data_IF_652442572141
#
_entry.id   IF_652442572141
#
_cell.length_a   1.000
_cell.length_b   1.000
_cell.length_c   1.000
_cell.angle_alpha   90.00
_cell.angle_beta   90.00
_cell.angle_gamma   90.00
#
_symmetry.space_group_name_H-M   'P 1'
#
loop_
_entity.id
_entity.type
_entity.pdbx_description
1 polymer ?
#
# COMPACT_ATOMS: atom_id res chain seq x y z
N UNK A 1 -7.54 -1.76 -22.34
CA UNK A 1 -7.40 -1.50 -20.89
C UNK A 1 -7.14 0.19 -20.47
N UNK A 2 -7.49 1.00 -19.62
CA UNK A 2 -7.92 2.21 -19.59
C UNK A 2 -7.79 2.12 -18.30
N UNK A 3 -7.31 3.69 -18.22
CA UNK A 3 -6.80 4.24 -16.45
C UNK A 3 -8.21 3.75 -15.73
N UNK A 4 -9.37 3.47 -15.69
CA UNK A 4 -10.42 3.42 -15.30
C UNK A 4 -10.81 2.40 -15.18
N UNK A 5 -10.24 1.22 -15.28
CA UNK A 5 -10.68 -0.33 -15.36
C UNK A 5 -11.32 -1.22 -13.83
N UNK A 6 -12.81 -1.08 -13.77
CA UNK A 6 -12.93 -2.26 -12.57
C UNK A 6 -12.07 -3.44 -11.92
N UNK A 7 -11.97 -3.62 -13.07
CA UNK A 7 -10.90 -5.25 -13.06
C UNK A 7 -9.33 -5.02 -13.93
N UNK A 8 -8.70 -4.53 -12.89
CA UNK A 8 -6.89 -4.98 -13.48
C UNK A 8 -6.52 -6.32 -13.58
N UNK A 9 -5.90 -6.70 -14.60
CA UNK A 9 -5.61 -8.31 -15.07
C UNK A 9 -6.35 -9.28 -14.56
N UNK A 10 -7.89 -9.29 -14.63
CA UNK A 10 -9.00 -9.24 -14.47
C UNK A 10 -9.23 -10.59 -12.82
N UNK A 11 -8.68 -10.00 -12.39
CA UNK A 11 -8.62 -10.56 -10.97
C UNK A 11 -8.53 -9.74 -9.66
N UNK A 12 -7.75 -8.23 -10.48
CA UNK A 12 -7.92 -7.25 -8.93
C UNK A 12 -8.98 -6.11 -9.37
N UNK A 13 -9.79 -6.05 -8.14
CA UNK A 13 -10.85 -5.17 -8.47
C UNK A 13 -10.70 -3.78 -8.22
N UNK A 14 -11.79 -3.01 -8.84
CA UNK A 14 -10.97 -1.42 -7.94
C UNK A 14 -12.37 -0.27 -8.83
N UNK A 15 -12.28 0.52 -8.05
CA UNK A 15 -13.19 1.68 -8.28
C UNK A 15 -12.27 2.87 -8.62
N UNK A 16 -13.22 3.91 -9.42
CA UNK A 16 -12.66 5.59 -9.20
C UNK A 16 -12.20 6.06 -7.76
N UNK A 17 -12.36 5.72 -7.10
CA UNK A 17 -11.83 6.79 -5.17
C UNK A 17 -10.85 5.61 -5.35
N UNK A 18 -10.65 3.93 -4.83
CA UNK A 18 -9.39 3.44 -5.20
C UNK A 18 -8.00 3.83 -6.01
N UNK A 19 -8.51 3.90 -7.20
CA UNK A 19 -7.58 4.68 -7.95
C UNK A 19 -7.48 6.22 -7.67
N UNK A 20 -7.56 7.20 -7.45
CA UNK A 20 -7.60 8.47 -7.49
C UNK A 20 -6.53 7.89 -6.41
N UNK A 21 -6.96 7.17 -4.94
CA UNK A 21 -6.36 7.11 -3.62
C UNK A 21 -4.67 6.32 -3.80
N UNK A 22 -4.41 5.36 -4.65
CA UNK A 22 -3.41 5.18 -5.56
C UNK A 22 -2.67 5.74 -6.89
N UNK A 23 -2.80 6.88 -6.96
CA UNK A 23 -2.20 7.73 -7.73
C UNK A 23 -1.98 9.05 -6.67
N UNK A 24 -2.84 9.18 -5.64
CA UNK A 24 -1.70 10.39 -4.83
C UNK A 24 -0.82 9.54 -4.22
N UNK A 25 -1.01 8.40 -3.59
CA UNK A 25 -0.27 7.45 -3.02
C UNK A 25 1.04 7.59 -3.81
N UNK A 26 0.86 7.40 -5.06
CA UNK A 26 2.20 7.49 -5.92
C UNK A 26 3.11 8.51 -6.32
N UNK A 27 2.78 9.70 -6.32
CA UNK A 27 2.82 11.18 -6.30
C UNK A 27 3.53 11.24 -5.04
N UNK A 28 3.11 10.99 -4.05
CA UNK A 28 3.45 11.50 -2.38
C UNK A 28 4.73 10.91 -1.86
N UNK A 29 5.08 9.51 -2.98
CA UNK A 29 5.70 8.55 -2.51
C UNK A 29 7.17 8.77 -3.51
N UNK A 30 7.09 9.23 -4.60
CA UNK A 30 8.05 9.85 -5.52
C UNK A 30 8.69 11.43 -4.65
N UNK A 31 7.52 12.26 -4.65
CA UNK A 31 8.01 13.37 -4.11
C UNK A 31 8.31 13.46 -2.46
N UNK A 32 8.21 12.49 -1.90
CA UNK A 32 9.12 12.07 -0.48
C UNK A 32 10.37 11.35 -0.65
N UNK A 33 10.48 10.38 -1.48
CA UNK A 33 11.47 9.87 -1.96
C UNK A 33 12.80 10.71 -3.01
N UNK A 34 12.40 12.31 -3.30
CA UNK A 34 13.33 12.75 -3.95
C UNK A 34 13.94 13.87 -2.42
N UNK A 35 13.46 14.07 -1.58
CA UNK A 35 13.44 14.71 -0.16
C UNK A 35 13.91 13.84 1.09
N UNK A 36 14.66 12.07 0.74
CA UNK A 36 15.28 11.62 1.31
C UNK A 36 14.04 11.15 2.54
N UNK A 37 12.77 11.44 2.42
CA UNK A 37 11.90 10.76 3.50
C UNK A 37 11.43 9.11 3.29
N UNK A 38 11.91 8.35 1.95
CA UNK A 38 11.40 7.17 2.12
C UNK A 38 11.34 6.07 2.49
N UNK A 39 12.19 6.07 4.07
CA UNK A 39 11.62 5.14 4.85
C UNK A 39 10.60 5.63 5.18
N UNK A 40 10.23 6.88 5.98
CA UNK A 40 8.92 7.05 6.83
C UNK A 40 7.93 6.81 5.94
N UNK A 41 7.83 6.76 4.33
CA UNK A 41 6.94 6.77 3.51
C UNK A 41 6.56 5.14 3.51
N UNK A 42 7.56 4.40 3.63
CA UNK A 42 7.46 2.69 3.22
C UNK A 42 7.27 2.53 4.57
N UNK A 43 7.30 3.39 5.93
CA UNK A 43 6.52 2.39 6.97
C UNK A 43 5.41 3.02 7.15
N UNK A 44 4.92 4.07 6.42
CA UNK A 44 3.15 4.83 6.41
C UNK A 44 2.28 3.94 5.57
N UNK A 45 3.27 3.47 4.14
CA UNK A 45 2.37 2.82 3.58
C UNK A 45 1.91 1.86 3.49
N UNK A 46 2.99 1.23 4.56
CA UNK A 46 3.44 -0.30 4.97
C UNK A 46 2.53 -0.71 5.85
N UNK A 47 2.35 0.51 6.73
CA UNK A 47 1.21 0.29 7.56
C UNK A 47 -0.24 0.28 7.04
N UNK A 48 -0.62 1.83 6.28
CA UNK A 48 -1.63 1.54 5.76
C UNK A 48 -2.38 0.52 5.02
N UNK A 49 -1.37 0.09 4.32
CA UNK A 49 -1.90 -1.12 2.90
C UNK A 49 -2.36 -2.77 4.09
N UNK A 50 -1.28 -2.39 5.02
CA UNK A 50 -1.55 -4.10 6.32
C UNK A 50 -2.81 -3.37 6.88
N UNK A 51 -3.21 -2.56 7.10
CA UNK A 51 -4.46 -2.21 7.97
C UNK A 51 -5.30 -2.34 6.95
N UNK A 52 -5.27 -2.09 5.97
CA UNK A 52 -6.62 -2.29 5.20
C UNK A 52 -6.81 -3.37 4.43
N UNK A 53 -5.83 -4.43 3.97
CA UNK A 53 -5.78 -6.04 3.85
C UNK A 53 -5.94 -6.78 4.74
N UNK A 54 -6.02 -6.20 6.16
CA UNK A 54 -6.48 -6.99 7.55
C UNK A 54 -7.86 -6.62 7.81
N UNK A 55 -8.04 -5.38 7.75
CA UNK A 55 -9.69 -4.40 8.00
C UNK A 55 -10.51 -5.59 7.00
N UNK A 56 -10.21 -5.78 5.84
CA UNK A 56 -10.92 -6.23 4.80
C UNK A 56 -11.54 -7.66 5.53
N UNK A 57 -11.01 -8.75 5.87
CA UNK A 57 -11.51 -9.79 6.99
C UNK A 57 -12.21 -10.03 8.44
N UNK A 58 -12.00 -8.21 8.92
CA UNK A 58 -12.67 -8.14 10.27
C UNK A 58 -14.43 -8.13 9.57
N UNK A 59 -15.05 -9.03 10.71
CA UNK A 59 -16.69 -8.64 10.53
C UNK A 59 -16.93 -7.17 10.98
N UNK A 60 -18.05 -6.68 10.21
CA UNK A 60 -18.60 -5.32 10.50
C UNK A 60 -18.05 -4.36 9.39
N UNK A 61 -16.44 -4.28 9.57
CA UNK A 61 -15.89 -3.07 9.20
C UNK A 61 -15.26 -3.47 7.85
N UNK A 62 -14.78 -4.90 7.41
CA UNK A 62 -14.76 -5.67 6.40
C UNK A 62 -15.92 -5.19 4.54
N UNK A 63 -17.23 -5.24 5.24
CA UNK A 63 -17.95 -4.43 4.40
C UNK A 63 -18.38 -3.11 4.14
N UNK A 64 -17.31 -2.10 4.54
CA UNK A 64 -16.98 -1.06 4.39
C UNK A 64 -15.77 -0.48 3.60
N UNK A 65 -15.21 -1.56 3.62
CA UNK A 65 -14.14 -1.67 2.55
C UNK A 65 -14.38 -2.45 1.29
N UNK A 66 -15.02 -3.03 1.28
CA UNK A 66 -15.68 -3.55 -0.14
C UNK A 66 -16.32 -2.53 -0.92
N UNK A 67 -17.13 -1.78 -0.01
CA UNK A 67 -18.20 -0.93 -0.77
C UNK A 67 -17.72 -0.11 -0.70
N UNK A 68 -17.09 0.56 0.01
CA UNK A 68 -16.20 2.55 -0.71
C UNK A 68 -15.04 1.64 -1.41
N UNK A 69 -13.76 0.64 -1.16
CA UNK A 69 -12.66 0.99 -1.99
C UNK A 69 -12.72 -0.43 -3.02
N UNK A 70 -13.81 -1.45 -3.16
CA UNK A 70 -13.97 -2.17 -4.34
C UNK A 70 -13.05 -3.58 -3.71
N UNK A 71 -12.12 -3.40 -2.41
CA UNK A 71 -11.58 -4.22 -2.32
C UNK A 71 -11.90 -5.90 -1.90
N UNK A 72 -11.47 -6.50 -3.23
CA UNK A 72 -12.27 -8.46 -3.12
C UNK A 72 -10.81 -8.87 -2.19
N UNK A 73 -10.47 -9.85 -2.27
CA UNK A 73 -10.26 -10.87 -1.32
C UNK A 73 -8.27 -10.98 -2.30
N UNK A 74 -8.05 -10.96 -3.36
CA UNK A 74 -7.25 -11.17 -3.82
C UNK A 74 -6.28 -9.14 -3.78
N UNK A 75 -6.57 -8.48 -3.89
CA UNK A 75 -6.36 -6.87 -3.56
C UNK A 75 -6.16 -6.98 -2.17
N UNK A 76 -6.61 -7.27 -1.26
CA UNK A 76 -6.52 -7.23 0.19
C UNK A 76 -5.15 -8.57 0.46
N UNK A 77 -5.03 -9.59 -0.21
CA UNK A 77 -3.87 -10.30 -0.18
C UNK A 77 -2.78 -9.36 -0.58
N UNK A 78 -2.64 -8.76 -1.73
CA UNK A 78 -1.65 -8.07 -2.10
C UNK A 78 -1.07 -6.91 -1.33
N UNK A 79 -2.25 -5.94 -0.85
CA UNK A 79 -2.24 -4.98 -0.02
C UNK A 79 -1.11 -5.49 1.71
N UNK A 80 -1.70 -6.80 2.13
CA UNK A 80 -1.06 -7.41 3.12
C UNK A 80 0.33 -7.65 2.97
N UNK A 81 0.32 -8.48 1.51
CA UNK A 81 2.06 -8.54 1.04
C UNK A 81 2.70 -7.31 0.98
N UNK A 82 2.41 -6.73 0.05
CA UNK A 82 3.46 -5.22 -0.01
C UNK A 82 3.13 -4.34 0.77
N UNK A 83 2.81 -4.14 1.92
CA UNK A 83 2.89 -3.75 3.30
C UNK A 83 3.12 -4.41 4.04
N UNK A 84 3.29 -5.44 4.17
CA UNK A 84 4.46 -6.36 5.19
C UNK A 84 6.44 -5.90 4.32
N UNK A 85 6.41 -6.09 3.04
CA UNK A 85 7.35 -5.57 2.33
C UNK A 85 8.13 -3.88 2.36
N UNK A 86 6.98 -3.25 2.70
CA UNK A 86 7.20 -1.83 2.86
C UNK A 86 7.59 -1.52 4.37
N UNK A 87 6.81 -1.94 5.17
CA UNK A 87 7.60 -2.14 6.91
C UNK A 87 9.05 -2.71 7.06
N UNK A 88 9.22 -4.34 6.10
CA UNK A 88 10.61 -4.49 6.61
C UNK A 88 11.70 -3.50 5.66
N UNK A 89 11.47 -3.18 4.67
CA UNK A 89 12.15 -1.52 3.77
C UNK A 89 12.33 -0.63 4.87
N UNK A 90 11.04 0.01 4.91
CA UNK A 90 11.04 0.55 6.11
C UNK A 90 12.18 0.86 7.40
N UNK A 91 11.80 -0.70 8.20
CA UNK A 91 12.32 -0.64 9.60
C UNK A 91 13.49 -1.40 9.32
N UNK A 92 13.86 -2.19 8.11
CA UNK A 92 15.17 -2.77 8.00
C UNK A 92 16.42 -1.54 7.39
N UNK A 93 15.84 -0.48 6.85
CA UNK A 93 17.01 0.61 6.21
C UNK A 93 17.54 1.55 7.74
N UNK A 94 17.02 1.15 8.73
CA UNK A 94 17.52 1.65 9.53
C UNK A 94 19.03 1.23 10.29
N UNK A 95 18.89 -0.06 9.67
CA UNK A 95 20.37 -0.82 10.02
C UNK A 95 21.40 -1.14 9.38
N UNK A 96 21.68 0.17 8.02
CA UNK A 96 22.54 -0.22 7.26
C UNK A 96 24.25 1.18 7.73
N UNK A 97 24.04 1.68 8.70
CA UNK A 97 24.47 2.34 9.04
C UNK A 97 25.95 2.68 10.08
N UNK A 98 26.57 1.47 10.75
CA UNK A 98 27.56 1.17 11.57
C UNK A 98 28.44 0.69 11.26
N UNK A 99 28.78 0.50 9.39
CA UNK A 99 30.04 -1.19 9.22
C UNK A 99 30.57 -0.49 8.32
N UNK A 100 30.64 1.33 7.88
CA UNK A 100 31.27 1.79 7.31
C UNK A 100 32.25 3.02 7.99
N UNK A 101 33.53 2.57 8.70
CA UNK A 101 34.04 3.03 9.50
C UNK A 101 35.32 2.41 10.19
N UNK A 102 36.18 1.51 9.18
CA UNK A 102 37.48 1.41 9.62
C UNK A 102 38.54 1.06 8.35
#
# INVERSE_FOLDING_TARGET
WGLFSPVVFGVLTTNTLHAIIHIGLGVTGIWTGMKGGSRQFCIFLGGLLLAVGVLRFVPGVGELIVSILNVNAAVAYLNIVVGIVALLVGFGAARTRITAGR
#
